data_IF_702739101673
#
_entry.id   IF_702739101673
#
_cell.length_a   1.000
_cell.length_b   1.000
_cell.length_c   1.000
_cell.angle_alpha   90.00
_cell.angle_beta   90.00
_cell.angle_gamma   90.00
#
_symmetry.space_group_name_H-M   'P 1'
#
loop_
_entity.id
_entity.type
_entity.pdbx_description
1 polymer ?
#
# COMPACT_ATOMS: atom_id res chain seq x y z
N UNK A 1 33.62 -4.18 -7.92
CA UNK A 1 32.48 -4.11 -7.59
C UNK A 1 31.15 -3.39 -7.75
N UNK A 2 30.71 -3.10 -8.83
CA UNK A 2 29.47 -1.94 -9.05
C UNK A 2 28.41 -1.87 -8.07
N UNK A 3 27.50 -0.25 -8.14
CA UNK A 3 26.17 0.01 -7.44
C UNK A 3 25.60 -1.21 -7.50
N UNK A 4 25.68 -1.86 -9.13
CA UNK A 4 24.43 -2.96 -9.98
C UNK A 4 25.06 -4.26 -9.27
N UNK A 5 26.01 -4.58 -8.89
CA UNK A 5 26.22 -5.87 -8.35
C UNK A 5 25.73 -5.99 -7.14
N UNK A 6 26.21 -5.23 -6.42
CA UNK A 6 24.85 -4.80 -4.81
C UNK A 6 23.85 -4.71 -5.33
N UNK A 7 23.05 -4.13 -6.03
CA UNK A 7 21.79 -4.54 -6.23
C UNK A 7 21.03 -5.42 -6.50
N UNK A 8 21.94 -6.17 -7.36
CA UNK A 8 21.80 -7.45 -7.68
C UNK A 8 21.81 -8.33 -6.48
N UNK A 9 23.00 -8.52 -5.88
CA UNK A 9 23.28 -9.60 -4.18
C UNK A 9 22.20 -9.01 -3.25
N UNK A 10 21.52 -7.80 -3.44
CA UNK A 10 20.15 -7.81 -2.44
C UNK A 10 19.04 -8.07 -2.98
N UNK A 11 18.70 -7.86 -4.71
CA UNK A 11 17.96 -9.04 -5.10
C UNK A 11 17.93 -10.52 -4.54
N UNK A 12 19.22 -11.08 -5.06
CA UNK A 12 19.34 -12.94 -4.96
C UNK A 12 18.74 -13.52 -3.37
N UNK A 13 19.13 -12.26 -2.31
CA UNK A 13 18.78 -12.84 -0.90
C UNK A 13 17.37 -12.68 -0.94
N UNK A 14 16.73 -11.83 -1.75
CA UNK A 14 14.89 -11.72 -1.32
C UNK A 14 14.04 -12.92 -1.65
N UNK A 15 14.30 -13.62 -2.51
CA UNK A 15 14.03 -15.03 -3.32
C UNK A 15 14.98 -16.01 -3.03
N UNK A 16 15.64 -16.92 -1.95
CA UNK A 16 16.26 -18.05 -2.01
C UNK A 16 15.43 -19.19 -2.46
N UNK A 17 15.95 -19.58 -3.12
CA UNK A 17 15.60 -21.20 -3.67
C UNK A 17 16.83 -21.57 -2.62
N UNK A 18 15.71 -22.48 -1.56
CA UNK A 18 16.47 -23.33 -0.31
C UNK A 18 17.05 -24.71 -1.22
N UNK A 19 17.99 -25.46 -0.83
CA UNK A 19 19.07 -26.27 -1.37
C UNK A 19 17.72 -27.64 -1.91
N UNK A 20 16.66 -27.35 -0.97
CA UNK A 20 15.61 -28.21 -1.06
C UNK A 20 14.53 -27.99 -2.68
N UNK A 21 14.95 -26.97 -3.30
CA UNK A 21 14.65 -26.54 -4.22
C UNK A 21 12.87 -26.01 -4.20
N UNK A 22 12.78 -25.63 -2.97
CA UNK A 22 11.53 -24.85 -2.44
C UNK A 22 11.73 -23.13 -2.56
N UNK A 23 10.77 -22.89 -3.46
CA UNK A 23 10.63 -21.19 -3.99
C UNK A 23 9.46 -20.69 -3.40
N UNK A 24 9.86 -20.84 -1.87
CA UNK A 24 8.87 -20.03 -0.62
C UNK A 24 9.40 -18.40 -1.24
N UNK A 25 9.14 -17.65 -1.35
CA UNK A 25 9.65 -15.55 -0.49
C UNK A 25 9.20 -16.01 1.06
N UNK A 26 10.18 -15.47 1.62
CA UNK A 26 10.51 -15.28 2.86
C UNK A 26 10.72 -13.74 3.34
N UNK A 27 9.66 -12.87 3.88
CA UNK A 27 9.60 -11.48 4.08
C UNK A 27 8.65 -10.79 3.19
N UNK A 28 9.46 -9.68 3.09
CA UNK A 28 8.28 -9.19 2.09
C UNK A 28 8.38 -8.60 0.41
N UNK A 29 7.50 -8.58 -0.40
CA UNK A 29 8.21 -7.94 -1.24
C UNK A 29 7.15 -6.46 -2.10
N UNK A 30 7.47 -5.59 -3.29
CA UNK A 30 6.93 -4.54 -3.39
C UNK A 30 6.49 -4.80 -4.59
N UNK A 31 4.62 -5.06 -4.78
CA UNK A 31 4.34 -5.01 -6.15
C UNK A 31 3.67 -4.00 -6.51
N UNK A 32 3.06 -3.89 -7.57
CA UNK A 32 2.08 -3.14 -8.14
C UNK A 32 0.95 -3.62 -9.16
N UNK A 33 -0.03 -2.88 -8.31
CA UNK A 33 -1.43 -3.43 -8.53
C UNK A 33 -1.83 -3.09 -10.21
N UNK A 34 -2.04 -4.27 -10.44
CA UNK A 34 -2.23 -4.56 -12.41
C UNK A 34 -3.76 -4.22 -12.12
N UNK A 35 -4.55 -4.59 -11.75
CA UNK A 35 -6.09 -4.66 -11.49
C UNK A 35 -6.89 -4.95 -10.16
N UNK A 36 -7.87 -4.07 -9.97
CA UNK A 36 -8.18 -3.73 -8.27
C UNK A 36 -10.27 -4.58 -8.61
N UNK A 37 -10.09 -4.93 -9.44
CA UNK A 37 -11.80 -5.43 -9.47
C UNK A 37 -11.96 -7.19 -10.39
N UNK A 38 -12.33 -7.85 -9.74
CA UNK A 38 -12.89 -9.26 -10.15
C UNK A 38 -14.35 -9.29 -9.90
N UNK A 39 -15.25 -10.04 -10.50
CA UNK A 39 -16.65 -10.25 -10.01
C UNK A 39 -16.72 -11.44 -9.27
N UNK A 40 -15.53 -12.82 -9.78
CA UNK A 40 -15.60 -13.42 -9.08
C UNK A 40 -14.76 -13.35 -7.85
N UNK A 41 -13.82 -12.90 -7.73
CA UNK A 41 -13.04 -12.43 -6.28
C UNK A 41 -13.10 -11.34 -5.82
N UNK A 42 -14.60 -10.95 -5.19
CA UNK A 42 -14.42 -9.45 -4.42
C UNK A 42 -13.53 -8.95 -3.75
N UNK A 43 -13.09 -7.75 -3.71
CA UNK A 43 -12.31 -7.14 -2.52
C UNK A 43 -10.49 -7.90 -2.50
N UNK A 44 -10.28 -8.57 -3.89
CA UNK A 44 -8.76 -9.15 -3.86
C UNK A 44 -8.39 -8.13 -5.16
N UNK A 45 -7.17 -7.42 -5.19
CA UNK A 45 -6.73 -6.70 -6.28
C UNK A 45 -5.13 -7.98 -6.90
N UNK A 46 -5.09 -7.69 -8.46
CA UNK A 46 -4.30 -8.10 -8.51
C UNK A 46 -3.01 -7.57 -8.94
N UNK A 47 -1.97 -8.09 -8.59
CA UNK A 47 -0.66 -7.54 -7.95
C UNK A 47 0.26 -8.25 -9.28
N UNK A 48 1.37 -7.43 -9.62
CA UNK A 48 2.25 -7.79 -10.54
C UNK A 48 3.46 -7.98 -9.17
N UNK A 49 4.34 -9.68 -9.61
CA UNK A 49 4.95 -9.33 -8.55
C UNK A 49 6.36 -9.28 -9.12
N UNK A 50 7.97 -8.71 -9.05
CA UNK A 50 8.84 -8.50 -9.90
C UNK A 50 9.45 -10.09 -9.49
N UNK A 51 9.49 -10.92 -10.34
CA UNK A 51 10.53 -12.28 -9.81
C UNK A 51 11.69 -12.31 -10.94
N UNK A 52 12.84 -12.65 -10.41
CA UNK A 52 14.21 -12.64 -10.81
C UNK A 52 14.28 -13.20 -12.28
N UNK A 53 13.92 -14.72 -12.35
CA UNK A 53 14.06 -15.72 -13.16
C UNK A 53 13.01 -15.72 -14.35
N UNK A 54 12.56 -14.75 -14.51
CA UNK A 54 11.14 -14.48 -16.13
C UNK A 54 11.67 -13.25 -16.50
N UNK A 55 11.62 -13.08 -17.72
CA UNK A 55 11.21 -11.12 -18.55
C UNK A 55 9.87 -11.13 -18.32
N UNK A 56 9.28 -12.09 -17.43
CA UNK A 56 7.64 -11.53 -17.23
C UNK A 56 7.36 -11.43 -15.86
N UNK A 57 6.83 -10.25 -14.93
CA UNK A 57 6.05 -10.31 -13.86
C UNK A 57 4.83 -11.09 -14.03
N UNK A 58 5.06 -12.30 -12.54
CA UNK A 58 4.33 -12.74 -12.61
C UNK A 58 2.86 -12.36 -11.56
N UNK A 59 1.82 -12.19 -12.59
CA UNK A 59 -0.20 -11.72 -12.36
C UNK A 59 -0.60 -12.42 -10.99
N UNK A 60 -0.51 -12.14 -9.85
CA UNK A 60 -1.38 -12.88 -8.70
C UNK A 60 -2.26 -12.04 -7.63
N UNK A 61 -3.73 -12.71 -7.59
CA UNK A 61 -4.71 -12.07 -6.93
C UNK A 61 -4.52 -12.57 -5.58
N UNK A 62 -4.18 -11.13 -5.05
CA UNK A 62 -4.12 -11.08 -3.68
C UNK A 62 -4.95 -10.32 -2.54
N UNK A 63 -5.41 -11.35 -1.69
CA UNK A 63 -5.98 -10.48 -0.84
C UNK A 63 -6.03 -9.11 -0.34
N UNK A 64 -6.48 -8.07 0.76
CA UNK A 64 -6.14 -6.93 0.75
C UNK A 64 -6.68 -7.12 2.34
N UNK A 65 -5.22 -6.94 3.33
CA UNK A 65 -5.44 -6.84 4.40
C UNK A 65 -6.09 -4.98 4.99
N UNK A 66 -6.95 -5.58 5.73
CA UNK A 66 -7.77 -4.30 6.67
C UNK A 66 -7.58 -4.18 7.43
N UNK A 67 -7.70 -2.50 7.98
CA UNK A 67 -7.87 -2.74 9.57
C UNK A 67 -8.71 -3.10 10.25
N UNK A 68 -9.98 -3.26 10.29
CA UNK A 68 -10.99 -4.59 10.63
C UNK A 68 -12.28 -4.65 9.43
N UNK A 69 -12.95 -5.75 9.43
CA UNK A 69 -13.92 -5.92 9.12
C UNK A 69 -14.56 -7.49 9.26
N UNK A 70 -15.92 -7.51 8.90
CA UNK A 70 -16.86 -8.71 9.05
C UNK A 70 -17.63 -8.99 8.02
N UNK A 71 -18.47 -9.76 8.68
CA UNK A 71 -19.81 -10.26 7.59
C UNK A 71 -20.14 -8.92 6.78
N UNK A 72 -20.75 -7.80 7.33
CA UNK A 72 -21.68 -6.70 6.89
C UNK A 72 -20.99 -5.85 7.29
N UNK A 73 -19.98 -5.38 8.01
CA UNK A 73 -19.29 -4.23 8.41
C UNK A 73 -17.74 -4.18 7.69
N UNK A 74 -16.90 -2.87 8.06
CA UNK A 74 -15.25 -2.95 8.54
C UNK A 74 -15.16 -1.93 7.45
N UNK A 75 -13.50 -1.86 7.21
CA UNK A 75 -12.77 -0.78 6.65
C UNK A 75 -12.94 -1.47 4.74
N UNK A 76 -13.12 -0.19 4.12
CA UNK A 76 -12.71 -0.53 2.29
C UNK A 76 -12.12 0.36 1.68
N UNK A 77 -10.92 0.45 1.93
CA UNK A 77 -9.95 1.55 1.13
C UNK A 77 -9.25 0.45 0.45
N UNK A 78 -9.45 0.04 -0.94
CA UNK A 78 -8.46 -0.62 -1.58
C UNK A 78 -7.78 -0.14 -2.50
N UNK A 79 -6.34 -0.78 -2.77
CA UNK A 79 -5.40 -0.13 -3.90
C UNK A 79 -5.89 0.46 -4.91
N UNK A 80 -5.73 1.33 -5.62
CA UNK A 80 -5.98 2.35 -7.20
C UNK A 80 -4.49 1.20 -8.01
N UNK A 81 -5.03 0.75 -9.36
CA UNK A 81 -4.33 0.46 -10.48
C UNK A 81 -3.39 1.32 -10.22
N UNK A 82 -1.85 0.89 -10.47
CA UNK A 82 -0.54 1.74 -10.77
C UNK A 82 -0.18 1.70 -9.01
N UNK A 83 -0.51 1.22 -7.86
CA UNK A 83 -0.08 2.11 -6.51
C UNK A 83 0.73 0.53 -6.17
N UNK A 84 1.68 0.80 -5.44
CA UNK A 84 2.71 0.04 -4.64
C UNK A 84 2.23 -0.14 -3.68
N UNK A 85 2.53 -1.95 -3.83
CA UNK A 85 2.20 -2.33 -2.48
C UNK A 85 3.41 -3.42 -1.64
N UNK A 86 2.71 -3.38 -0.25
CA UNK A 86 3.79 -4.60 0.06
C UNK A 86 3.15 -5.71 0.52
N UNK A 87 3.72 -6.82 -0.10
CA UNK A 87 3.48 -8.01 -0.24
C UNK A 87 4.03 -9.02 1.00
N UNK A 88 3.42 -9.30 1.94
CA UNK A 88 3.68 -10.86 2.39
C UNK A 88 2.84 -12.64 1.82
N UNK A 89 3.35 -13.04 2.25
CA UNK A 89 2.66 -14.60 1.40
C UNK A 89 2.58 -15.59 2.67
N UNK A 90 1.54 -16.18 2.67
CA UNK A 90 1.14 -17.34 3.30
C UNK A 90 1.87 -18.33 3.05
N UNK A 91 2.53 -18.30 4.82
CA UNK A 91 3.63 -19.12 4.45
C UNK A 91 5.08 -19.56 3.54
N UNK A 92 5.20 -18.29 2.78
CA UNK A 92 6.16 -18.09 1.46
C UNK A 92 5.58 -18.37 0.06
N UNK A 93 4.28 -19.02 0.42
CA UNK A 93 3.60 -19.74 -0.96
C UNK A 93 3.47 -17.91 -1.84
N UNK A 94 3.98 -17.89 -3.11
CA UNK A 94 3.46 -17.25 -4.28
C UNK A 94 2.32 -17.37 -4.32
N UNK A 95 1.86 -17.64 -4.47
CA UNK A 95 0.48 -18.52 -4.75
C UNK A 95 -1.00 -17.39 -3.65
N UNK A 96 -0.14 -17.55 -2.68
CA UNK A 96 -1.07 -17.05 -2.13
C UNK A 96 -0.39 -15.26 -1.25
N UNK A 97 -0.74 -14.48 -2.11
CA UNK A 97 0.05 -12.83 -2.01
C UNK A 97 -1.15 -12.51 -0.35
N UNK A 98 -0.87 -11.72 0.17
CA UNK A 98 -1.35 -10.73 1.11
C UNK A 98 -1.19 -9.28 0.52
N UNK A 99 -1.43 -8.16 0.32
CA UNK A 99 -1.77 -7.01 0.61
C UNK A 99 -2.03 -6.45 1.80
N UNK A 100 -0.19 -6.28 2.65
CA UNK A 100 -0.21 -5.80 3.71
C UNK A 100 -0.39 -4.37 4.46
N UNK A 101 -0.20 -3.71 2.98
CA UNK A 101 -0.44 -2.23 3.05
C UNK A 101 0.21 -1.69 1.90
N UNK A 102 -0.07 -0.42 1.71
CA UNK A 102 0.66 0.81 0.67
C UNK A 102 1.63 1.36 0.91
N UNK A 103 2.73 1.36 -0.25
CA UNK A 103 3.90 2.06 -0.54
C UNK A 103 3.93 3.10 -1.23
N UNK A 104 4.17 4.70 -0.33
CA UNK A 104 4.34 5.65 -1.40
C UNK A 104 5.34 5.72 -2.34
N UNK A 105 4.93 6.11 -3.77
CA UNK A 105 6.84 6.54 -4.32
C UNK A 105 7.13 7.22 -4.13
N UNK A 106 8.50 7.61 -3.89
CA UNK A 106 9.42 8.77 -3.99
C UNK A 106 8.75 9.99 -4.70
N UNK A 107 8.19 10.27 -4.87
CA UNK A 107 7.89 11.93 -5.25
C UNK A 107 6.50 11.91 -5.27
N UNK A 108 5.93 11.40 -4.46
CA UNK A 108 4.14 11.22 -3.65
C UNK A 108 4.08 12.69 -3.10
N UNK A 109 3.16 13.18 -3.89
CA UNK A 109 2.57 15.18 -3.90
C UNK A 109 1.24 14.53 -2.40
N UNK A 110 0.62 13.88 -2.35
CA UNK A 110 0.17 13.30 -1.08
C UNK A 110 0.64 13.71 0.35
N UNK A 111 1.47 13.09 0.20
CA UNK A 111 2.47 12.79 1.71
C UNK A 111 3.39 14.12 1.42
N UNK A 112 4.02 14.79 0.84
CA UNK A 112 4.66 16.01 0.59
C UNK A 112 3.81 17.01 1.12
N UNK A 113 2.13 17.17 0.54
CA UNK A 113 1.46 17.95 0.81
C UNK A 113 0.92 17.55 3.01
N UNK A 114 0.72 16.29 2.89
CA UNK A 114 0.41 15.98 4.77
C UNK A 114 1.59 16.18 5.25
N UNK A 115 3.11 16.09 4.94
CA UNK A 115 3.80 16.06 6.11
C UNK A 115 4.47 17.15 6.21
N UNK A 116 4.87 17.60 7.44
CA UNK A 116 4.93 18.75 8.02
C UNK A 116 6.20 18.02 9.27
N UNK A 117 7.00 19.53 9.36
CA UNK A 117 7.94 19.18 10.55
C UNK A 117 7.54 18.91 11.93
N UNK A 118 6.34 19.23 12.06
CA UNK A 118 5.45 19.11 13.89
C UNK A 118 4.29 18.34 13.96
N UNK A 119 4.24 17.47 12.24
CA UNK A 119 3.56 16.21 12.04
C UNK A 119 2.27 16.50 12.65
N UNK A 120 1.43 17.88 12.19
CA UNK A 120 0.38 18.60 12.61
C UNK A 120 -0.72 17.86 11.69
N UNK A 121 -0.93 17.01 10.92
CA UNK A 121 -1.60 16.70 10.02
C UNK A 121 -1.94 15.09 10.34
N UNK A 122 -3.50 14.77 10.00
CA UNK A 122 -3.69 13.04 9.71
C UNK A 122 -4.59 13.39 8.91
N UNK A 123 -4.51 12.86 7.47
CA UNK A 123 -5.36 13.02 6.95
C UNK A 123 -6.47 11.45 6.15
N UNK A 124 -7.15 11.58 6.13
CA UNK A 124 -7.57 10.83 4.90
C UNK A 124 -8.43 11.11 3.78
N UNK A 125 -7.34 10.98 2.49
CA UNK A 125 -7.74 11.54 1.41
C UNK A 125 -8.47 10.34 0.19
N UNK A 126 -9.80 10.53 -0.58
CA UNK A 126 -10.21 9.75 -1.52
C UNK A 126 -9.87 10.09 -3.01
N UNK A 127 -9.29 8.90 -3.75
CA UNK A 127 -8.51 9.61 -5.10
C UNK A 127 -9.00 11.02 -5.90
N UNK A 128 -10.30 11.09 -5.45
CA UNK A 128 -10.98 12.14 -6.15
C UNK A 128 -10.71 13.57 -5.55
N UNK A 129 -9.85 13.50 -4.15
CA UNK A 129 -10.20 14.40 -3.16
C UNK A 129 -10.77 14.95 -2.28
N UNK A 130 -11.51 14.38 -2.31
CA UNK A 130 -12.69 14.18 -0.89
C UNK A 130 -11.63 13.83 0.86
N UNK A 131 -11.74 14.48 1.73
CA UNK A 131 -10.90 14.40 2.78
C UNK A 131 -11.25 14.57 4.30
N UNK A 132 -10.90 13.99 4.79
CA UNK A 132 -10.74 13.72 6.17
C UNK A 132 -10.22 14.25 6.84
N UNK A 133 -9.34 15.66 7.77
CA UNK A 133 -7.83 15.94 7.76
C UNK A 133 -8.42 16.51 9.49
N UNK A 134 -7.79 15.90 10.16
CA UNK A 134 -7.75 16.60 11.68
C UNK A 134 -5.90 17.17 11.74
N UNK A 135 -6.25 18.49 12.21
CA UNK A 135 -4.83 19.52 11.96
C UNK A 135 -4.55 19.61 13.56
N UNK A 136 -3.54 19.22 14.31
CA UNK A 136 -3.35 19.39 15.67
C UNK A 136 -2.57 20.94 15.88
N UNK A 137 -2.94 21.50 16.97
CA UNK A 137 -2.54 22.85 17.41
C UNK A 137 -0.96 22.68 17.61
N UNK A 138 0.04 23.48 17.29
CA UNK A 138 0.78 23.14 17.99
C UNK A 138 1.62 23.57 19.05
N UNK A 139 0.29 24.60 20.04
CA UNK A 139 0.12 24.82 21.24
C UNK A 139 -0.01 23.54 22.31
N UNK A 140 -0.62 22.87 21.97
CA UNK A 140 -0.39 21.57 22.63
C UNK A 140 -2.18 22.06 23.65
N UNK A 141 -2.96 23.04 23.14
CA UNK A 141 -3.62 23.11 24.12
C UNK A 141 -5.22 22.96 23.35
N UNK A 142 -4.90 21.96 22.91
CA UNK A 142 -6.61 21.50 21.93
C UNK A 142 -7.08 22.76 21.43
N UNK A 143 -7.71 23.66 22.33
CA UNK A 143 -8.36 24.96 21.60
C UNK A 143 -8.62 25.41 20.50
N UNK A 144 -7.47 25.00 19.58
CA UNK A 144 -7.17 25.57 18.38
C UNK A 144 -7.30 24.11 17.42
N UNK A 145 -7.10 23.13 17.96
CA UNK A 145 -7.34 21.82 17.12
C UNK A 145 -8.80 21.65 15.77
N UNK A 146 -8.76 21.44 15.14
CA UNK A 146 -9.71 21.46 13.86
C UNK A 146 -10.03 20.21 13.26
N UNK A 147 -10.44 19.69 12.45
CA UNK A 147 -11.38 18.78 11.93
C UNK A 147 -12.38 18.96 11.05
N UNK A 148 -11.57 19.04 9.69
CA UNK A 148 -12.35 19.60 8.03
C UNK A 148 -12.62 18.21 7.37
N UNK A 149 -14.02 18.10 7.47
CA UNK A 149 -14.84 17.12 6.45
C UNK A 149 -15.06 18.28 5.14
N UNK A 150 -14.61 17.23 3.99
CA UNK A 150 -14.50 18.62 2.69
C UNK A 150 -14.82 17.09 1.50
N UNK A 151 -15.93 18.12 0.14
CA UNK A 151 -15.63 17.01 -1.19
C UNK A 151 -14.92 17.54 -2.17
N UNK A 152 -14.46 17.02 -2.64
CA UNK A 152 -13.24 17.25 -3.48
C UNK A 152 -13.32 18.56 -4.60
N UNK A 153 -13.94 19.33 -4.55
CA UNK A 153 -14.74 20.55 -5.17
C UNK A 153 -15.38 21.80 -4.17
N UNK A 154 -14.92 21.16 -2.40
CA UNK A 154 -15.05 22.00 -1.63
C UNK A 154 -16.80 22.52 -1.81
N UNK A 155 -17.65 21.77 -2.51
CA UNK A 155 -19.04 21.87 -2.73
C UNK A 155 -20.15 21.87 -1.31
N UNK A 156 -18.62 20.96 -0.09
CA UNK A 156 -19.15 20.54 1.59
C UNK A 156 -18.58 20.47 1.73
N UNK A 157 -18.35 21.54 3.18
CA UNK A 157 -17.52 21.58 4.34
C UNK A 157 -18.38 21.38 5.44
N UNK A 158 -17.69 20.68 6.67
CA UNK A 158 -17.90 20.56 7.85
C UNK A 158 -16.55 20.96 8.48
N UNK A 159 -16.66 22.17 9.52
CA UNK A 159 -15.62 22.30 10.08
C UNK A 159 -15.79 21.66 11.72
#
# INVERSE_FOLDING_TARGET
>A
MGLFDIIDDIAEKQVTKTDTGDNRIFGVLVGTVAQNYNENMPGRVCVTIPVRDTDANELKWARVAMPSHGKDWGHYFQPEIGDQVLLAFEQGYIEKPYVVGCVAKDANTFLRNAANQDNMYKKITTKHGSTITFEDNKSGEGEKDKITIQTAQKSHTIL
#
